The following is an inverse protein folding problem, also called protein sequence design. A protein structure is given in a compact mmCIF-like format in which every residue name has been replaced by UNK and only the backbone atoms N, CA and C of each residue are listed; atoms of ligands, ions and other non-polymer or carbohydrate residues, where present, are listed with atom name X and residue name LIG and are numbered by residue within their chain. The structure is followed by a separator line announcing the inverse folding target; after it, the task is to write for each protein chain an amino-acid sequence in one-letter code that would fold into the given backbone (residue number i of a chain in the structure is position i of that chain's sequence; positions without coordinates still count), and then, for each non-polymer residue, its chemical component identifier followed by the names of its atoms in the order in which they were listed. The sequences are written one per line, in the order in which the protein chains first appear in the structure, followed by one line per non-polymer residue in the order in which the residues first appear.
data_IF_216983208449
#
_entry.id   IF_216983208449
#
_cell.length_a   1.000
_cell.length_b   1.000
_cell.length_c   1.000
_cell.angle_alpha   90.00
_cell.angle_beta   90.00
_cell.angle_gamma   90.00
#
_symmetry.space_group_name_H-M   'P 1'
#
loop_
_entity.id
_entity.type
_entity.pdbx_description
1 polymer ?
#
# COMPACT_ATOMS: atom_id res chain seq x y z
N UNK A 1 -12.78 8.80 -27.16
CA UNK A 1 -14.19 8.50 -26.92
C UNK A 1 -14.08 8.61 -25.46
N UNK A 2 -14.83 9.64 -24.92
CA UNK A 2 -15.29 9.61 -23.36
C UNK A 2 -16.21 8.87 -23.10
N UNK A 3 -15.97 7.43 -22.27
CA UNK A 3 -17.04 6.92 -22.14
C UNK A 3 -18.08 7.22 -20.98
N UNK A 4 -19.44 7.38 -21.24
CA UNK A 4 -20.20 7.34 -20.42
C UNK A 4 -19.91 6.57 -19.15
N UNK A 5 -19.24 7.05 -18.16
CA UNK A 5 -18.63 6.66 -16.69
C UNK A 5 -20.01 6.19 -16.19
N UNK A 6 -21.20 7.00 -16.04
CA UNK A 6 -22.29 7.02 -15.40
C UNK A 6 -23.57 5.55 -15.48
N UNK A 7 -23.37 5.03 -16.55
CA UNK A 7 -24.14 3.85 -16.59
C UNK A 7 -23.35 2.32 -16.22
N UNK A 8 -23.24 2.98 -14.93
CA UNK A 8 -22.50 0.97 -14.59
C UNK A 8 -23.95 0.50 -14.05
N UNK A 9 -23.36 -0.81 -14.73
CA UNK A 9 -24.44 -1.71 -14.64
C UNK A 9 -24.37 -2.96 -13.26
N UNK A 10 -25.53 -2.84 -12.59
CA UNK A 10 -25.30 -3.30 -11.34
C UNK A 10 -26.40 -3.97 -11.09
N UNK A 11 -25.70 -5.07 -10.76
CA UNK A 11 -26.02 -6.57 -10.07
C UNK A 11 -25.80 -6.79 -8.55
N UNK A 12 -27.09 -6.92 -7.86
CA UNK A 12 -27.19 -6.81 -5.85
C UNK A 12 -26.79 -8.06 -6.29
N UNK A 13 -26.21 -8.74 -5.14
CA UNK A 13 -26.14 -9.99 -4.04
C UNK A 13 -27.94 -10.25 -3.30
N UNK A 14 -27.64 -11.83 -3.58
CA UNK A 14 -29.25 -12.05 -2.94
C UNK A 14 -28.83 -12.35 -1.58
N UNK A 15 -27.70 -12.71 -1.33
CA UNK A 15 -27.28 -13.50 -0.03
C UNK A 15 -25.80 -12.20 0.74
N UNK A 16 -26.40 -11.88 1.37
CA UNK A 16 -25.61 -11.02 1.91
C UNK A 16 -24.62 -11.07 3.00
N UNK A 17 -23.17 -11.39 3.16
CA UNK A 17 -22.56 -12.01 4.32
C UNK A 17 -22.22 -11.06 5.56
N UNK A 18 -22.87 -9.68 5.49
CA UNK A 18 -22.78 -8.83 6.77
C UNK A 18 -23.67 -9.09 7.88
N UNK A 19 -24.52 -10.23 7.61
CA UNK A 19 -24.81 -10.82 9.16
C UNK A 19 -23.96 -11.43 9.56
N UNK A 20 -22.71 -12.29 9.40
CA UNK A 20 -21.85 -13.04 9.58
C UNK A 20 -20.90 -12.40 10.27
N UNK A 21 -20.27 -11.00 10.36
CA UNK A 21 -19.15 -10.45 10.54
C UNK A 21 -18.93 -10.30 12.00
N UNK A 22 -17.89 -10.81 12.14
CA UNK A 22 -17.43 -9.97 13.83
C UNK A 22 -16.96 -9.34 13.44
N UNK A 23 -17.70 -7.94 13.87
CA UNK A 23 -16.89 -6.56 14.09
C UNK A 23 -16.23 -6.34 15.27
N UNK A 24 -15.59 -7.19 15.94
CA UNK A 24 -14.61 -6.96 17.04
C UNK A 24 -13.58 -7.89 16.71
N UNK A 25 -13.11 -8.63 15.47
CA UNK A 25 -12.16 -9.24 15.18
C UNK A 25 -12.39 -9.38 13.73
N UNK A 26 -11.70 -8.41 13.31
CA UNK A 26 -11.45 -8.15 11.57
C UNK A 26 -10.27 -8.32 11.42
N UNK A 27 -10.14 -9.83 10.74
CA UNK A 27 -8.47 -9.64 10.35
C UNK A 27 -8.10 -9.57 8.51
N UNK A 28 -7.04 -8.66 8.16
CA UNK A 28 -6.64 -8.14 6.94
C UNK A 28 -6.81 -9.14 5.81
N UNK A 29 -7.47 -8.93 5.12
CA UNK A 29 -7.30 -9.61 3.80
C UNK A 29 -8.18 -10.47 3.53
N UNK A 30 -9.16 -10.82 4.72
CA UNK A 30 -9.36 -12.63 5.04
C UNK A 30 -11.09 -12.58 4.73
N UNK A 31 -11.54 -11.58 4.96
CA UNK A 31 -13.42 -11.18 4.81
C UNK A 31 -13.38 -10.07 3.78
N UNK A 32 -14.50 -9.97 2.79
CA UNK A 32 -14.62 -9.29 1.73
C UNK A 32 -16.08 -8.99 1.80
N UNK A 33 -16.37 -7.42 1.15
CA UNK A 33 -17.83 -7.10 1.43
C UNK A 33 -19.04 -7.87 -0.09
N UNK A 34 -19.55 -7.67 -0.29
CA UNK A 34 -20.89 -8.26 -1.13
C UNK A 34 -20.39 -7.99 -2.29
N UNK A 35 -20.07 -7.37 -2.87
CA UNK A 35 -19.31 -6.71 -4.01
C UNK A 35 -18.57 -6.35 -4.11
N UNK A 36 -18.26 -6.62 -5.69
CA UNK A 36 -17.10 -6.06 -6.63
C UNK A 36 -17.25 -4.91 -7.77
N UNK A 37 -16.66 -4.38 -8.43
CA UNK A 37 -16.41 -3.47 -9.34
C UNK A 37 -15.58 -4.40 -10.93
N UNK A 38 -15.93 -4.37 -11.34
CA UNK A 38 -15.35 -4.70 -13.05
C UNK A 38 -15.39 -4.27 -14.29
N UNK A 39 -13.65 -3.74 -14.81
CA UNK A 39 -14.02 -3.14 -16.19
C UNK A 39 -13.25 -4.35 -17.12
N UNK A 40 -13.56 -4.25 -18.13
CA UNK A 40 -12.61 -5.05 -19.10
C UNK A 40 -11.91 -4.26 -20.15
N UNK A 41 -10.84 -3.84 -20.77
CA UNK A 41 -10.22 -2.94 -21.77
C UNK A 41 -9.67 -4.49 -22.95
N UNK A 42 -10.40 -4.25 -24.15
CA UNK A 42 -9.68 -5.08 -25.04
C UNK A 42 -10.09 -4.12 -26.38
N UNK A 43 -9.09 -4.55 -27.26
CA UNK A 43 -8.76 -3.60 -28.47
C UNK A 43 -8.93 -2.42 -28.47
N UNK A 44 -8.31 -1.71 -27.02
CA UNK A 44 -7.75 -0.21 -27.44
C UNK A 44 -8.89 0.28 -26.38
N UNK A 45 -10.40 -0.30 -26.23
CA UNK A 45 -11.31 0.22 -25.42
C UNK A 45 -11.75 -0.43 -23.93
N UNK A 46 -12.31 0.63 -23.00
CA UNK A 46 -12.42 -0.07 -21.80
C UNK A 46 -14.21 -0.54 -21.98
N UNK A 47 -14.68 -1.20 -21.32
CA UNK A 47 -15.71 -1.53 -21.32
C UNK A 47 -17.00 -1.21 -20.46
N UNK A 48 -18.10 -0.93 -20.42
CA UNK A 48 -18.94 -0.36 -19.80
C UNK A 48 -18.49 -1.13 -17.99
N UNK A 49 -19.07 -0.41 -16.78
CA UNK A 49 -18.72 -0.95 -15.79
C UNK A 49 -19.61 -1.53 -15.30
N UNK A 50 -19.70 -2.84 -14.53
CA UNK A 50 -19.95 -3.42 -13.84
C UNK A 50 -19.98 -3.70 -12.25
N UNK A 51 -20.67 -3.98 -11.37
CA UNK A 51 -20.53 -3.64 -9.98
C UNK A 51 -21.47 -5.19 -9.98
N UNK A 52 -20.90 -6.27 -9.48
CA UNK A 52 -21.27 -7.95 -9.30
C UNK A 52 -21.10 -8.50 -7.95
N UNK A 53 -21.82 -9.28 -7.84
CA UNK A 53 -21.44 -10.37 -6.30
C UNK A 53 -19.98 -10.74 -6.70
N UNK A 54 -19.10 -9.99 -5.20
CA UNK A 54 -17.64 -10.47 -4.94
C UNK A 54 -18.20 -12.18 -4.91
N UNK A 55 -17.19 -12.78 -6.04
CA UNK A 55 -16.84 -13.89 -5.68
C UNK A 55 -15.31 -14.24 -7.10
N UNK A 56 -15.24 -15.23 -7.25
CA UNK A 56 -14.23 -16.21 -8.07
C UNK A 56 -14.46 -15.65 -9.62
N UNK A 57 -13.54 -15.42 -10.29
CA UNK A 57 -13.07 -15.24 -11.75
C UNK A 57 -12.57 -16.02 -12.69
N UNK A 58 -12.91 -16.60 -13.51
CA UNK A 58 -12.49 -17.26 -14.34
C UNK A 58 -11.66 -16.39 -15.30
N UNK A 59 -10.41 -17.66 -15.48
CA UNK A 59 -8.61 -16.74 -15.98
C UNK A 59 -8.44 -17.69 -16.73
N UNK A 60 -7.77 -17.64 -18.22
CA UNK A 60 -6.89 -18.80 -18.75
C UNK A 60 -5.98 -19.25 -18.63
N UNK A 61 -5.11 -20.55 -18.02
CA UNK A 61 -4.09 -21.26 -17.42
C UNK A 61 -3.38 -20.24 -18.20
N UNK A 62 -3.27 -19.90 -19.58
CA UNK A 62 -2.22 -19.40 -20.49
C UNK A 62 -2.09 -18.23 -19.84
N UNK A 63 -2.69 -17.23 -19.18
CA UNK A 63 -2.63 -15.84 -18.96
C UNK A 63 -1.64 -15.11 -18.09
N UNK A 64 -1.54 -14.39 -18.86
CA UNK A 64 -0.14 -13.31 -18.89
C UNK A 64 0.18 -12.62 -17.67
N UNK A 65 -0.73 -12.32 -16.69
CA UNK A 65 -0.48 -11.68 -15.72
C UNK A 65 0.07 -12.91 -14.62
N UNK A 66 -0.77 -14.47 -15.18
CA UNK A 66 -0.11 -15.47 -14.13
C UNK A 66 1.33 -15.84 -14.12
N UNK A 67 2.13 -15.78 -15.51
CA UNK A 67 2.99 -16.40 -16.32
C UNK A 67 4.16 -15.19 -16.23
N UNK A 68 3.77 -13.83 -15.80
CA UNK A 68 5.02 -12.68 -16.23
C UNK A 68 4.33 -11.69 -15.44
N UNK A 69 3.54 -12.06 -14.60
CA UNK A 69 3.71 -10.53 -13.29
C UNK A 69 3.17 -9.34 -13.53
N UNK A 70 2.45 -8.93 -14.68
CA UNK A 70 1.89 -8.24 -15.32
C UNK A 70 0.80 -7.56 -14.75
N UNK A 71 0.47 -7.02 -13.42
CA UNK A 71 -0.61 -6.97 -12.76
C UNK A 71 -0.03 -5.68 -12.04
N UNK A 72 -0.84 -4.41 -11.44
CA UNK A 72 -0.89 -3.20 -10.62
C UNK A 72 -1.83 -3.48 -10.16
N UNK A 73 -1.71 -2.79 -8.42
CA UNK A 73 -2.97 -2.36 -7.72
C UNK A 73 -2.46 -1.34 -6.84
N UNK A 74 -3.88 -0.80 -6.64
CA UNK A 74 -3.32 0.29 -5.14
C UNK A 74 -4.10 -0.33 -4.02
N UNK A 75 -3.89 0.44 -2.41
CA UNK A 75 -4.84 0.40 -1.88
C UNK A 75 -4.91 1.68 -0.71
N UNK A 76 -6.11 1.97 -0.48
CA UNK A 76 -6.80 2.90 0.24
C UNK A 76 -7.75 2.84 1.06
N UNK A 77 -8.28 3.15 2.24
CA UNK A 77 -9.33 3.29 2.88
C UNK A 77 -10.27 4.14 2.76
N UNK A 78 -11.89 3.47 3.33
CA UNK A 78 -12.84 4.43 3.62
C UNK A 78 -13.00 4.32 5.15
N UNK A 79 -13.38 5.67 5.79
CA UNK A 79 -13.37 5.81 7.20
C UNK A 79 -14.93 6.63 7.29
N UNK A 80 -15.27 6.13 8.58
CA UNK A 80 -16.62 6.76 8.63
C UNK A 80 -16.00 8.35 9.88
N UNK A 81 -16.15 9.22 9.40
CA UNK A 81 -16.21 10.38 10.20
C UNK A 81 -17.02 10.56 11.97
N UNK A 82 -16.49 11.57 12.62
CA UNK A 82 -17.22 11.79 13.82
C UNK A 82 -18.80 11.84 13.35
N UNK A 83 -19.06 12.34 12.17
CA UNK A 83 -20.59 12.88 12.22
C UNK A 83 -21.38 11.26 11.19
N UNK A 84 -20.85 10.30 11.30
CA UNK A 84 -20.97 8.79 10.49
C UNK A 84 -21.05 9.17 9.02
N UNK A 85 -20.83 10.07 8.11
CA UNK A 85 -20.35 10.06 6.95
C UNK A 85 -19.24 9.77 6.66
N UNK A 86 -18.48 9.07 5.18
CA UNK A 86 -18.03 7.63 4.88
C UNK A 86 -16.92 8.52 4.02
N UNK A 87 -15.42 9.15 4.18
CA UNK A 87 -14.72 9.56 3.47
C UNK A 87 -13.82 8.90 3.15
N UNK A 88 -13.35 8.93 2.05
CA UNK A 88 -11.82 8.63 1.73
C UNK A 88 -11.06 10.03 1.71
N UNK A 89 -9.82 9.27 1.50
CA UNK A 89 -8.16 10.20 1.84
C UNK A 89 -7.72 10.06 1.15
N UNK A 90 -7.53 10.98 0.22
CA UNK A 90 -6.38 11.89 -0.86
C UNK A 90 -6.81 10.61 -2.60
N UNK A 91 -7.98 10.27 -2.74
CA UNK A 91 -7.79 9.07 -3.58
C UNK A 91 -7.71 9.10 -5.29
N UNK A 92 -7.73 10.45 -5.45
CA UNK A 92 -6.94 11.16 -6.81
C UNK A 92 -5.20 11.00 -6.93
N UNK A 93 -4.99 10.97 -5.49
CA UNK A 93 -3.03 10.37 -5.46
C UNK A 93 -3.15 9.13 -5.61
N UNK A 94 -3.89 8.74 -5.34
CA UNK A 94 -3.91 6.96 -5.06
C UNK A 94 -3.75 6.90 -6.90
N UNK A 95 -5.16 7.37 -7.57
CA UNK A 95 -5.08 7.34 -8.90
C UNK A 95 -4.11 7.53 -9.78
N UNK A 96 -3.75 8.86 -9.41
CA UNK A 96 -2.09 8.88 -10.45
C UNK A 96 -0.99 7.85 -10.21
N UNK A 97 -0.90 7.54 -9.16
CA UNK A 97 0.10 6.74 -8.79
C UNK A 97 -0.55 5.21 -9.22
N UNK A 98 -1.05 4.88 -9.22
CA UNK A 98 -1.60 4.07 -10.41
C UNK A 98 -1.68 3.95 -12.07
N UNK A 99 -2.17 5.26 -12.45
CA UNK A 99 -1.43 5.19 -14.05
C UNK A 99 0.80 5.08 -14.00
N UNK A 100 1.09 5.68 -12.84
CA UNK A 100 2.64 5.68 -13.36
C UNK A 100 2.87 4.32 -13.10
N UNK A 101 2.59 3.47 -12.34
CA UNK A 101 2.26 1.76 -11.74
C UNK A 101 1.85 1.01 -13.75
N UNK A 102 0.84 1.63 -14.02
CA UNK A 102 0.73 0.79 -14.79
C UNK A 102 1.03 1.23 -16.43
N UNK A 103 1.57 2.69 -16.70
CA UNK A 103 2.32 2.86 -17.12
C UNK A 103 4.14 2.32 -17.75
N UNK A 104 4.48 2.22 -15.99
CA UNK A 104 5.83 1.01 -16.20
C UNK A 104 5.39 -0.18 -16.74
N UNK A 105 4.59 -0.62 -16.43
CA UNK A 105 3.73 -2.18 -16.50
C UNK A 105 3.45 -2.34 -18.34
N UNK A 106 3.60 -1.20 -19.21
CA UNK A 106 3.01 -1.29 -20.29
C UNK A 106 1.20 -1.27 -20.39
N UNK A 107 0.57 -1.43 -19.10
CA UNK A 107 -0.69 -1.12 -18.85
C UNK A 107 -1.42 0.11 -19.29
N UNK A 108 -2.84 0.00 -19.91
CA UNK A 108 -3.44 1.19 -20.22
C UNK A 108 -3.76 2.32 -19.34
N UNK A 109 -4.12 3.30 -19.17
CA UNK A 109 -4.05 4.37 -18.16
C UNK A 109 -5.91 4.15 -17.93
N UNK A 110 -6.34 4.56 -16.79
CA UNK A 110 -7.27 4.59 -16.49
C UNK A 110 -7.96 6.42 -15.73
N UNK A 111 -8.63 7.00 -16.38
CA UNK A 111 -8.76 8.47 -16.27
C UNK A 111 -9.05 8.63 -14.59
N UNK A 112 -8.95 9.54 -13.81
CA UNK A 112 -8.60 9.61 -12.41
C UNK A 112 -10.27 9.47 -11.77
N UNK A 113 -10.64 10.23 -12.98
CA UNK A 113 -12.70 10.36 -12.61
C UNK A 113 -13.12 8.78 -12.52
N UNK A 114 -12.78 7.85 -13.71
CA UNK A 114 -13.35 6.70 -13.38
C UNK A 114 -12.87 5.87 -12.54
N UNK A 115 -11.12 6.13 -12.01
CA UNK A 115 -11.04 5.44 -11.18
C UNK A 115 -11.59 5.70 -9.73
N UNK A 116 -11.73 7.30 -9.78
CA UNK A 116 -12.51 7.19 -7.99
C UNK A 116 -14.00 6.96 -8.12
N UNK A 117 -14.37 7.58 -9.28
CA UNK A 117 -16.04 7.37 -9.18
C UNK A 117 -16.20 5.96 -8.81
N UNK A 118 -15.65 5.11 -9.83
CA UNK A 118 -15.68 3.46 -9.32
C UNK A 118 -15.19 3.21 -8.55
N UNK A 119 -14.70 3.85 -7.19
CA UNK A 119 -14.93 3.46 -5.63
C UNK A 119 -15.91 3.67 -5.01
N UNK A 120 -16.37 5.45 -5.26
CA UNK A 120 -17.65 5.91 -4.70
C UNK A 120 -18.54 5.06 -4.89
N UNK A 121 -18.97 4.46 -6.30
CA UNK A 121 -20.31 3.55 -6.38
C UNK A 121 -20.31 2.59 -5.73
N UNK A 122 -19.18 1.59 -5.86
CA UNK A 122 -19.18 0.46 -5.01
C UNK A 122 -18.96 0.66 -3.23
N UNK A 123 -18.78 1.52 -2.69
CA UNK A 123 -18.90 1.95 -1.64
C UNK A 123 -20.49 2.39 -1.34
N UNK A 124 -20.99 3.38 -1.97
CA UNK A 124 -22.47 3.61 -1.85
C UNK A 124 -23.28 2.44 -1.65
N UNK A 125 -22.64 1.53 -2.67
CA UNK A 125 -23.75 0.07 -2.41
C UNK A 125 -23.44 -0.91 -1.04
N UNK A 126 -22.04 -0.69 -0.86
CA UNK A 126 -21.52 -1.69 0.14
C UNK A 126 -21.69 -1.21 1.75
N UNK A 127 -21.99 0.25 1.80
CA UNK A 127 -21.75 1.10 2.76
C UNK A 127 -22.00 0.83 4.10
N UNK A 128 -23.00 -0.60 4.40
CA UNK A 128 -22.73 -0.75 5.54
C UNK A 128 -21.69 -2.08 5.86
N UNK A 129 -21.05 -1.91 5.12
CA UNK A 129 -19.50 -3.05 5.00
C UNK A 129 -18.50 -1.46 5.80
N UNK A 130 -18.71 -0.11 6.22
CA UNK A 130 -17.72 0.52 6.21
C UNK A 130 -17.82 0.67 7.75
N UNK A 131 -17.07 0.15 8.64
CA UNK A 131 -16.95 -0.15 10.42
C UNK A 131 -17.43 1.45 10.88
N UNK A 132 -18.78 0.66 11.74
CA UNK A 132 -18.67 2.39 12.52
C UNK A 132 -18.00 2.45 13.69
N UNK A 133 -16.22 1.99 14.05
CA UNK A 133 -15.69 1.94 14.99
C UNK A 133 -15.03 2.76 14.04
N UNK A 134 -14.27 4.23 14.94
CA UNK A 134 -13.22 4.94 14.01
C UNK A 134 -11.93 4.62 14.16
N UNK A 135 -11.41 3.55 15.01
CA UNK A 135 -10.39 2.86 14.61
C UNK A 135 -10.21 1.83 13.62
N UNK A 136 -11.78 1.71 13.07
CA UNK A 136 -11.49 0.69 12.23
C UNK A 136 -11.97 1.00 10.26
N UNK A 137 -11.59 0.53 9.12
CA UNK A 137 -12.12 1.12 8.24
C UNK A 137 -12.85 -0.31 7.14
N UNK A 138 -12.77 0.17 6.08
CA UNK A 138 -12.59 -0.28 4.45
C UNK A 138 -11.79 -0.01 3.67
N UNK A 139 -11.06 -1.34 4.08
CA UNK A 139 -9.43 -1.88 2.88
C UNK A 139 -10.53 -1.36 1.76
N UNK A 140 -10.20 -0.60 0.29
CA UNK A 140 -10.10 -0.82 -0.72
C UNK A 140 -9.07 -1.00 -1.57
N UNK A 141 -9.34 -2.26 -2.21
CA UNK A 141 -8.27 -2.88 -3.43
C UNK A 141 -8.67 -2.36 -4.61
N UNK A 142 -8.30 -1.56 -5.33
CA UNK A 142 -8.21 -1.44 -6.86
C UNK A 142 -6.78 -2.47 -7.39
N UNK A 143 -7.04 -2.84 -8.44
CA UNK A 143 -6.18 -3.71 -9.06
C UNK A 143 -6.58 -4.21 -10.52
N UNK A 144 -5.58 -4.28 -11.32
CA UNK A 144 -5.37 -4.12 -12.86
C UNK A 144 -4.13 -5.34 -13.45
N UNK A 145 -4.98 -6.75 -14.16
CA UNK A 145 -3.68 -7.64 -14.37
C UNK A 145 -4.01 -7.75 -16.06
N UNK A 146 -3.32 -8.52 -16.83
CA UNK A 146 -3.61 -8.78 -18.11
C UNK A 146 -3.79 -9.92 -18.12
N UNK A 147 -4.98 -10.08 -19.32
CA UNK A 147 -6.04 -11.34 -19.84
C UNK A 147 -5.69 -12.14 -20.69
N UNK A 148 -5.02 -11.15 -21.65
CA UNK A 148 -4.82 -12.41 -22.71
C UNK A 148 -3.83 -13.73 -22.30
N UNK A 149 -4.23 -14.56 -23.05
CA UNK A 149 -4.54 -15.97 -23.30
C UNK A 149 -3.15 -16.45 -24.11
N UNK A 150 -2.23 -15.83 -23.67
CA UNK A 150 -1.32 -16.12 -24.62
C UNK A 150 0.16 -15.87 -23.76
N UNK A 151 0.90 -17.09 -24.22
CA UNK A 151 2.28 -17.47 -23.82
C UNK A 151 3.31 -16.79 -24.58
N UNK A 152 4.10 -15.57 -24.16
CA UNK A 152 5.22 -15.11 -24.88
C UNK A 152 5.22 -13.73 -24.44
N UNK A 153 6.43 -13.00 -24.39
CA UNK A 153 7.38 -11.64 -23.78
C UNK A 153 6.40 -10.77 -24.59
N UNK A 154 5.12 -10.17 -24.06
CA UNK A 154 4.84 -8.85 -24.78
C UNK A 154 3.89 -8.01 -23.76
N UNK A 155 3.53 -6.86 -24.32
CA UNK A 155 2.83 -6.53 -23.40
C UNK A 155 1.65 -7.06 -24.04
N UNK A 156 0.44 -7.22 -22.59
CA UNK A 156 -0.91 -7.96 -23.16
C UNK A 156 -1.92 -7.10 -23.98
N UNK A 157 -3.26 -7.47 -24.96
CA UNK A 157 -3.75 -6.71 -25.83
C UNK A 157 -5.03 -6.77 -24.46
N UNK A 158 -5.13 -7.30 -24.18
CA UNK A 158 -6.11 -7.03 -23.11
C UNK A 158 -6.33 -7.47 -21.59
N UNK A 159 -6.89 -6.14 -20.81
CA UNK A 159 -6.93 -6.15 -19.41
C UNK A 159 -8.10 -6.07 -18.90
N UNK A 160 -8.24 -6.57 -17.41
CA UNK A 160 -8.95 -6.26 -16.51
C UNK A 160 -9.27 -5.51 -15.41
N UNK A 161 -9.78 -4.67 -15.31
CA UNK A 161 -9.57 -3.62 -13.68
C UNK A 161 -10.66 -4.04 -13.16
N UNK A 162 -10.59 -4.58 -11.48
CA UNK A 162 -11.40 -4.70 -10.36
C UNK A 162 -11.26 -3.48 -9.36
N UNK A 163 -11.99 -3.77 -8.35
CA UNK A 163 -12.41 -2.87 -7.29
C UNK A 163 -12.78 -4.06 -6.26
N UNK A 164 -12.22 -4.48 -5.23
CA UNK A 164 -12.89 -5.11 -4.28
C UNK A 164 -12.59 -4.46 -3.09
N UNK A 165 -13.50 -4.88 -1.92
CA UNK A 165 -13.09 -4.01 -0.25
C UNK A 165 -13.47 -5.21 0.89
N UNK A 166 -12.53 -4.81 1.93
CA UNK A 166 -12.69 -5.49 2.92
C UNK A 166 -12.49 -5.04 4.28
N UNK A 167 -13.43 -5.04 5.34
CA UNK A 167 -13.47 -4.49 6.77
C UNK A 167 -12.12 -5.00 7.35
N UNK A 168 -11.72 -3.70 7.93
CA UNK A 168 -10.29 -4.14 8.72
C UNK A 168 -9.93 -3.13 9.76
N UNK A 169 -9.45 -4.31 11.39
CA UNK A 169 -9.08 -3.24 12.25
C UNK A 169 -7.39 -2.61 12.16
N UNK A 170 -7.60 -2.72 13.43
CA UNK A 170 -5.65 -1.99 13.51
C UNK A 170 -4.62 -3.26 12.43
N UNK A 171 -3.95 -2.90 11.75
CA UNK A 171 -3.40 -3.62 10.96
C UNK A 171 -1.89 -4.18 11.73
N UNK A 172 -1.43 -3.36 12.85
CA UNK A 172 -0.60 -3.96 13.91
C UNK A 172 -0.94 -3.44 15.40
N UNK A 173 -1.17 -4.25 15.86
CA UNK A 173 -1.15 -3.95 17.74
C UNK A 173 -0.42 -3.63 18.36
N UNK A 174 1.07 -3.82 17.66
CA UNK A 174 2.34 -3.03 18.38
C UNK A 174 3.21 -3.08 17.83
N UNK A 175 4.37 -1.93 18.53
CA UNK A 175 5.14 -1.53 17.59
C UNK A 175 6.20 -2.88 16.83
N UNK A 176 6.73 -2.59 15.59
CA UNK A 176 7.60 -3.70 15.17
C UNK A 176 8.86 -3.51 14.80
N UNK A 177 9.55 -5.23 15.36
CA UNK A 177 11.07 -5.11 15.12
C UNK A 177 11.67 -5.12 13.97
N UNK A 178 12.33 -4.79 13.26
CA UNK A 178 13.24 -4.88 12.26
C UNK A 178 14.02 -5.10 12.08
N UNK A 179 14.99 -6.11 10.81
CA UNK A 179 16.25 -6.55 10.73
C UNK A 179 16.23 -5.53 9.02
N UNK A 180 17.63 -5.01 9.16
CA UNK A 180 17.95 -4.72 8.22
C UNK A 180 18.71 -5.62 7.04
N UNK A 181 18.15 -5.74 5.75
CA UNK A 181 18.92 -6.60 5.02
C UNK A 181 19.71 -6.13 4.30
N UNK A 182 21.06 -6.54 4.04
CA UNK A 182 22.49 -6.43 3.95
C UNK A 182 22.60 -7.82 2.18
N UNK A 183 21.57 -8.31 1.98
CA UNK A 183 22.20 -9.37 0.97
C UNK A 183 20.98 -9.36 -0.16
N UNK A 184 19.64 -9.27 0.23
CA UNK A 184 18.37 -9.30 -0.65
C UNK A 184 18.15 -8.27 -0.30
N UNK A 185 17.64 -7.85 -2.08
CA UNK A 185 17.17 -6.29 -2.56
C UNK A 185 15.86 -6.95 -3.07
N UNK A 186 15.41 -5.69 -2.66
CA UNK A 186 13.19 -5.48 -2.90
C UNK A 186 13.12 -4.82 -4.44
N UNK A 187 14.39 -4.05 -5.20
CA UNK A 187 14.28 -3.12 -6.69
C UNK A 187 16.02 -2.56 -6.37
N UNK A 188 15.78 -2.45 -7.47
CA UNK A 188 17.10 -2.05 -8.18
C UNK A 188 16.98 -0.33 -8.92
N UNK A 189 17.84 0.18 -9.27
CA UNK A 189 17.86 1.29 -10.49
C UNK A 189 17.48 1.18 -12.09
N UNK A 190 16.95 1.75 -12.02
CA UNK A 190 15.53 1.25 -13.30
C UNK A 190 14.84 0.00 -13.64
N UNK A 191 14.41 -0.58 -12.31
CA UNK A 191 13.89 -1.50 -12.08
C UNK A 191 12.32 -1.19 -11.80
N UNK A 192 11.37 -1.77 -11.15
CA UNK A 192 9.90 -1.42 -10.91
C UNK A 192 9.83 -1.13 -9.74
N UNK A 193 10.63 -0.72 -9.23
CA UNK A 193 10.53 -0.35 -7.23
C UNK A 193 9.57 0.71 -6.80
N UNK A 194 9.78 1.59 -7.82
CA UNK A 194 8.48 3.01 -7.39
C UNK A 194 7.06 2.53 -8.06
N UNK A 195 6.73 1.37 -8.60
CA UNK A 195 5.54 1.07 -9.30
C UNK A 195 5.12 0.20 -7.99
N UNK A 196 3.69 0.03 -8.11
CA UNK A 196 2.93 -0.81 -7.52
C UNK A 196 2.76 -1.82 -8.06
N UNK A 197 3.16 -2.42 -8.65
CA UNK A 197 3.72 -4.07 -9.48
C UNK A 197 3.91 -5.54 -8.70
N UNK A 198 2.64 -6.30 -9.03
CA UNK A 198 2.61 -7.56 -8.00
C UNK A 198 3.86 -7.98 -8.43
N UNK A 199 5.05 -8.20 -9.00
CA UNK A 199 6.48 -8.38 -8.95
C UNK A 199 6.98 -7.99 -7.86
N UNK A 200 7.10 -6.78 -7.34
CA UNK A 200 7.95 -6.69 -6.02
C UNK A 200 7.75 -7.26 -5.17
N UNK A 201 6.41 -7.33 -4.82
CA UNK A 201 5.91 -8.43 -3.60
C UNK A 201 6.38 -9.84 -3.76
N UNK A 202 6.23 -10.58 -4.71
CA UNK A 202 6.74 -12.11 -4.66
C UNK A 202 8.43 -11.79 -4.36
N UNK A 203 9.12 -10.78 -4.92
CA UNK A 203 10.53 -11.05 -4.78
C UNK A 203 10.38 -10.50 -3.12
N UNK A 204 10.02 -9.92 -2.34
CA UNK A 204 10.18 -10.14 -0.74
C UNK A 204 10.13 -10.97 -0.23
N UNK A 205 8.87 -12.13 -0.50
CA UNK A 205 8.28 -13.10 0.42
C UNK A 205 9.84 -14.06 0.59
N UNK A 206 10.73 -14.44 0.24
CA UNK A 206 11.84 -15.11 0.97
C UNK A 206 12.48 -14.48 2.06
N UNK A 207 13.30 -13.46 1.79
CA UNK A 207 13.62 -12.54 2.81
C UNK A 207 12.86 -12.03 3.86
N UNK A 208 11.71 -11.84 3.66
CA UNK A 208 10.76 -11.94 4.80
C UNK A 208 10.58 -12.77 5.52
N UNK A 209 10.18 -14.01 5.03
CA UNK A 209 9.95 -15.40 5.96
C UNK A 209 11.65 -15.85 6.52
N UNK A 210 12.45 -15.63 6.11
CA UNK A 210 13.93 -15.57 6.84
C UNK A 210 14.14 -14.78 8.55
N UNK A 211 13.58 -13.29 8.01
CA UNK A 211 13.29 -12.65 9.28
C UNK A 211 12.54 -12.71 10.54
N UNK A 212 11.51 -13.56 9.62
CA UNK A 212 9.98 -13.87 10.55
C UNK A 212 11.01 -14.84 11.45
N UNK A 213 11.54 -15.70 10.78
CA UNK A 213 12.33 -17.19 11.71
C UNK A 213 13.10 -16.78 12.73
N UNK A 214 13.49 -15.59 12.06
CA UNK A 214 14.87 -15.12 13.26
C UNK A 214 13.71 -14.19 14.16
N UNK A 215 12.51 -14.01 14.38
CA UNK A 215 11.63 -13.44 14.84
C UNK A 215 11.47 -11.86 14.88
N UNK A 216 11.73 -11.27 13.82
CA UNK A 216 11.62 -10.03 13.04
C UNK A 216 10.21 -10.06 12.57
N UNK A 217 9.59 -8.99 12.34
CA UNK A 217 8.19 -8.48 11.47
C UNK A 217 8.62 -8.51 10.19
N UNK A 218 9.63 -7.08 10.15
CA UNK A 218 9.68 -6.37 8.65
C UNK A 218 11.15 -6.39 8.63
N UNK A 219 11.64 -5.75 7.33
CA UNK A 219 12.62 -6.12 7.09
C UNK A 219 12.65 -4.43 6.45
N UNK A 220 14.02 -3.82 6.98
CA UNK A 220 14.87 -2.53 6.57
C UNK A 220 15.10 -3.17 5.23
N UNK A 221 14.84 -2.56 4.01
CA UNK A 221 15.37 -2.35 2.79
C UNK A 221 16.98 -1.63 2.22
N UNK A 222 17.87 -1.88 1.99
CA UNK A 222 18.75 -1.56 0.80
C UNK A 222 19.11 -1.34 -0.05
N UNK A 223 19.80 0.17 -0.59
CA UNK A 223 20.20 -0.33 -2.03
C UNK A 223 20.59 -1.24 -2.47
N UNK A 224 20.46 -1.71 -3.85
CA UNK A 224 20.99 -3.27 -4.83
C UNK A 224 22.46 -2.95 -4.81
N UNK A 225 23.24 -2.32 -4.84
CA UNK A 225 24.52 -2.16 -5.07
C UNK A 225 25.61 -2.31 -4.11
N UNK A 226 25.21 -1.67 -3.15
CA UNK A 226 26.22 -1.78 -2.01
C UNK A 226 25.57 -1.96 -0.30
N UNK A 227 24.59 -2.09 -0.16
CA UNK A 227 23.45 -2.11 0.21
C UNK A 227 23.89 -1.04 2.05
N UNK A 228 24.10 0.32 0.86
CA UNK A 228 24.78 1.11 2.12
C UNK A 228 23.43 2.20 2.43
N UNK A 229 22.71 2.04 1.61
CA UNK A 229 21.41 3.57 1.80
C UNK A 229 20.24 3.04 1.95
N UNK A 230 19.32 3.47 3.28
CA UNK A 230 18.29 2.84 3.33
C UNK A 230 17.04 3.06 2.11
N UNK A 231 16.20 2.43 2.09
CA UNK A 231 15.23 2.17 1.02
C UNK A 231 13.79 2.30 1.50
N UNK A 232 13.41 1.17 2.12
CA UNK A 232 12.25 1.17 2.57
C UNK A 232 12.09 -0.10 4.09
N UNK A 233 11.07 0.47 4.58
CA UNK A 233 10.06 -0.83 5.97
C UNK A 233 9.61 -1.81 5.57
N UNK A 234 9.91 -2.81 4.82
CA UNK A 234 8.97 -3.99 5.22
C UNK A 234 8.18 -3.69 3.10
N UNK A 235 6.83 -3.37 3.75
CA UNK A 235 6.17 -2.72 2.15
C UNK A 235 5.32 -0.85 2.71
N UNK A 236 6.28 -0.45 3.20
CA UNK A 236 6.09 0.64 3.70
C UNK A 236 7.08 1.62 3.75
N UNK A 237 7.06 2.99 3.46
CA UNK A 237 8.08 3.84 3.62
C UNK A 237 8.61 4.28 5.16
N UNK A 238 10.08 4.39 4.99
CA UNK A 238 10.42 4.26 6.44
C UNK A 238 11.08 6.09 6.83
N UNK A 239 10.62 6.41 7.89
CA UNK A 239 10.94 7.56 8.29
C UNK A 239 11.50 8.13 9.30
N UNK A 240 12.31 8.71 10.04
CA UNK A 240 13.26 9.19 11.16
C UNK A 240 12.93 10.41 11.58
N UNK A 241 13.18 10.23 13.34
CA UNK A 241 13.58 11.69 14.24
C UNK A 241 15.02 11.66 14.39
N UNK A 242 15.75 12.50 13.42
CA UNK A 242 17.11 12.47 13.89
C UNK A 242 17.29 14.16 14.56
N UNK A 243 18.24 14.15 15.83
CA UNK A 243 18.28 15.74 16.03
C UNK A 243 17.03 16.32 15.76
N UNK A 244 16.13 15.82 16.46
CA UNK A 244 14.71 16.79 16.08
C UNK A 244 14.68 16.88 14.64
N UNK A 245 15.28 16.46 13.26
CA UNK A 245 15.16 16.44 12.10
C UNK A 245 13.99 15.36 11.66
N UNK A 246 13.16 15.70 10.99
CA UNK A 246 12.50 14.38 10.59
C UNK A 246 13.22 14.18 8.83
N UNK A 247 14.00 12.57 8.95
CA UNK A 247 14.58 12.64 7.84
C UNK A 247 14.14 10.98 7.27
N UNK A 248 14.04 11.24 5.83
CA UNK A 248 13.37 10.08 4.91
C UNK A 248 14.08 10.05 3.87
N UNK A 249 14.22 8.30 3.16
CA UNK A 249 14.53 8.50 2.14
C UNK A 249 14.05 9.09 1.18
N UNK A 250 14.61 9.59 0.05
CA UNK A 250 14.18 10.31 -1.62
C UNK A 250 13.70 9.23 -2.22
N UNK A 251 12.40 9.80 -2.60
CA UNK A 251 11.48 8.97 -3.53
C UNK A 251 12.78 8.76 -5.11
N UNK A 252 12.41 7.81 -5.47
CA UNK A 252 13.02 7.47 -6.79
C UNK A 252 13.16 6.30 -7.49
N UNK A 253 13.58 5.62 -8.49
CA UNK A 253 13.36 4.25 -9.11
C UNK A 253 13.17 3.22 -8.28
N UNK A 254 13.63 3.40 -7.03
CA UNK A 254 13.86 2.27 -5.95
C UNK A 254 12.89 2.61 -4.82
N UNK A 255 12.27 3.68 -4.92
CA UNK A 255 11.37 3.36 -3.67
C UNK A 255 9.56 4.23 -4.00
N UNK A 256 8.75 3.32 -3.79
CA UNK A 256 7.29 4.06 -3.77
C UNK A 256 7.03 5.10 -3.01
N UNK A 257 6.59 5.86 -4.31
CA UNK A 257 5.95 7.10 -3.83
C UNK A 257 5.00 7.56 -2.73
N UNK A 258 5.10 7.25 -1.54
CA UNK A 258 4.00 7.12 -0.67
C UNK A 258 2.63 8.02 0.32
N UNK A 259 1.67 8.12 -0.25
CA UNK A 259 0.68 9.42 0.00
C UNK A 259 0.68 9.18 1.24
N UNK A 260 0.76 8.26 2.06
CA UNK A 260 0.73 8.81 3.99
C UNK A 260 2.16 9.25 3.88
N UNK A 261 3.21 8.45 3.28
CA UNK A 261 4.74 9.43 3.45
C UNK A 261 4.59 11.05 3.31
N UNK A 262 4.10 11.45 2.00
CA UNK A 262 3.78 12.94 1.28
C UNK A 262 3.05 13.36 2.65
N UNK A 263 2.30 12.71 3.29
CA UNK A 263 1.29 13.71 4.34
C UNK A 263 2.14 13.69 5.49
N UNK A 264 2.97 13.05 6.04
CA UNK A 264 3.45 13.09 7.13
C UNK A 264 4.59 14.17 7.12
N UNK A 265 5.32 14.33 6.00
CA UNK A 265 6.18 15.34 5.22
C UNK A 265 5.43 16.70 5.38
N UNK A 266 3.99 16.66 5.20
CA UNK A 266 3.50 17.81 4.62
C UNK A 266 3.20 18.51 6.08
N UNK A 267 2.66 17.75 7.10
CA UNK A 267 2.40 17.67 8.57
C UNK A 267 3.39 18.31 9.45
N UNK A 268 4.66 17.47 9.19
CA UNK A 268 5.74 18.07 9.34
C UNK A 268 6.29 19.42 9.17
N UNK A 269 6.03 19.78 8.65
CA UNK A 269 6.46 21.45 7.58
C UNK A 269 5.61 22.34 8.24
N UNK A 270 4.11 21.60 8.28
CA UNK A 270 3.70 22.57 9.09
C UNK A 270 3.44 22.85 10.58
N UNK A 271 4.33 21.75 11.40
CA UNK A 271 4.31 21.84 12.76
C UNK A 271 5.92 22.62 12.75
N UNK A 272 6.30 22.69 11.59
CA UNK A 272 7.68 23.86 11.21
C UNK A 272 8.96 22.75 11.58
N UNK A 273 9.13 21.89 11.70
CA UNK A 273 10.03 20.86 11.88
C UNK A 273 10.77 20.80 10.65
N UNK A 274 12.45 20.76 10.70
CA UNK A 274 12.97 20.62 9.29
C UNK A 274 13.30 19.32 9.21
N UNK A 275 12.40 19.43 7.56
CA UNK A 275 12.35 17.60 7.14
C UNK A 275 13.43 17.74 6.01
N UNK A 276 14.45 16.38 6.03
CA UNK A 276 15.70 16.27 5.36
C UNK A 276 14.89 14.87 3.80
N UNK A 277 14.70 15.26 2.85
CA UNK A 277 14.51 13.88 1.68
C UNK A 277 15.59 13.71 1.09
N UNK A 278 16.20 12.78 1.44
CA UNK A 278 18.09 12.60 1.20
C UNK A 278 18.11 11.41 1.28
N UNK A 279 19.14 10.46 0.74
CA UNK A 279 20.29 9.44 0.77
C UNK A 279 19.80 9.33 2.61
N UNK A 280 20.04 8.33 3.06
CA UNK A 280 19.98 8.06 4.42
C UNK A 280 21.07 6.67 4.33
N UNK A 281 22.49 6.64 5.37
CA UNK A 281 23.32 5.53 5.19
C UNK A 281 22.54 4.60 6.23
N UNK A 282 22.93 3.29 5.89
CA UNK A 282 22.81 2.68 7.58
C UNK A 282 23.29 3.23 8.48
N UNK A 283 24.98 2.83 8.29
CA UNK A 283 25.53 3.09 9.39
C UNK A 283 25.06 5.07 10.32
N UNK A 284 25.03 5.75 9.17
CA UNK A 284 24.37 6.91 10.05
C UNK A 284 23.16 6.80 11.17
N UNK A 285 22.46 5.83 10.71
CA UNK A 285 21.17 5.43 11.56
C UNK A 285 21.40 4.46 12.76
N UNK A 286 22.25 3.87 12.49
CA UNK A 286 23.36 3.43 13.92
C UNK A 286 24.33 4.17 14.79
N UNK A 287 24.70 5.23 13.94
CA UNK A 287 25.54 5.87 14.86
C UNK A 287 24.63 7.04 16.22
N UNK A 288 23.56 7.52 15.40
CA UNK A 288 22.58 7.85 15.45
C UNK A 288 21.68 7.19 16.67
N UNK A 289 21.49 5.75 16.64
CA UNK A 289 21.12 5.24 17.89
C UNK A 289 22.40 4.52 18.92
N UNK A 290 22.97 4.83 18.68
CA UNK A 290 24.24 4.46 19.58
C UNK A 290 24.57 5.82 20.53
N UNK A 291 24.28 7.06 20.13
CA UNK A 291 24.64 8.17 20.68
C UNK A 291 23.00 8.91 21.16
N UNK A 292 21.80 8.12 20.59
CA UNK A 292 20.79 8.89 21.28
C UNK A 292 20.03 9.93 20.63
N UNK A 293 20.51 10.33 19.76
CA UNK A 293 19.92 11.08 18.66
C UNK A 293 19.16 10.81 17.75
N UNK A 294 18.76 9.49 17.71
CA UNK A 294 17.49 8.57 16.84
C UNK A 294 16.27 8.61 17.89
N UNK A 295 15.11 9.55 18.30
CA UNK A 295 14.32 9.62 18.68
C UNK A 295 12.52 9.00 18.38
N UNK A 296 12.62 8.71 16.94
CA UNK A 296 11.31 8.27 16.67
C UNK A 296 12.08 7.47 15.13
N UNK A 297 10.95 5.84 15.10
CA UNK A 297 11.63 5.46 13.80
C UNK A 297 10.23 4.79 13.39
N UNK A 298 9.70 5.05 12.47
CA UNK A 298 8.74 4.34 11.96
C UNK A 298 8.47 4.03 10.62
N UNK A 299 7.19 3.10 10.03
CA UNK A 299 6.74 3.26 8.76
C UNK A 299 5.76 3.80 8.79
N UNK A 300 5.37 4.52 6.72
CA UNK A 300 4.20 4.47 6.73
C UNK A 300 3.57 4.63 5.37
N UNK A 301 2.52 3.69 5.71
CA UNK A 301 1.64 3.20 4.44
C UNK A 301 0.11 2.90 4.85
N UNK A 302 -0.57 2.74 3.52
CA UNK A 302 -1.96 2.73 3.85
C UNK A 302 -2.68 1.76 4.55
N UNK A 303 -2.20 0.58 4.86
CA UNK A 303 -2.69 -0.52 5.81
C UNK A 303 -2.10 0.02 7.11
N UNK A 304 -1.52 0.08 7.45
CA UNK A 304 -0.64 0.14 9.01
C UNK A 304 -1.12 1.84 9.50
N UNK A 305 -1.31 2.59 8.32
CA UNK A 305 -1.08 3.97 8.64
C UNK A 305 0.29 4.48 9.15
N UNK A 306 0.89 4.74 10.56
CA UNK A 306 1.83 4.57 11.15
C UNK A 306 2.52 3.38 11.52
N UNK A 307 3.19 2.80 11.51
CA UNK A 307 3.82 1.53 12.62
C UNK A 307 4.76 1.94 13.20
N UNK A 308 5.27 2.00 14.43
CA UNK A 308 6.37 2.65 15.57
C UNK A 308 7.53 1.62 15.16
N UNK A 309 8.48 1.67 14.60
CA UNK A 309 9.57 0.72 14.82
C UNK A 309 10.09 0.91 16.60
N UNK A 310 10.12 -0.86 17.45
CA UNK A 310 10.70 -0.59 18.36
C UNK A 310 12.04 -1.05 18.61
N UNK A 311 12.47 -1.40 17.28
CA UNK A 311 13.84 -2.49 17.90
C UNK A 311 14.24 -2.28 16.20
N UNK A 312 15.61 -2.06 16.23
CA UNK A 312 16.35 -2.13 14.35
C UNK A 312 17.67 -3.37 15.07
N UNK A 313 17.68 -4.14 14.01
CA UNK A 313 18.74 -5.34 14.56
C UNK A 313 19.94 -4.93 12.83
N UNK A 314 21.13 -4.76 12.94
CA UNK A 314 22.45 -5.18 12.11
C UNK A 314 23.17 -6.23 12.05
N UNK A 315 23.67 -6.91 11.42
CA UNK A 315 24.69 -7.82 11.32
C UNK A 315 24.60 -8.99 12.81
N UNK A 316 23.55 -8.93 13.18
CA UNK A 316 23.39 -9.47 14.56
C UNK A 316 23.61 -8.55 15.96
N UNK A 317 23.61 -7.47 15.90
CA UNK A 317 23.83 -6.08 16.74
C UNK A 317 22.21 -5.60 16.72
N UNK A 318 21.42 -5.63 18.08
CA UNK A 318 20.18 -4.93 18.15
C UNK A 318 20.17 -4.15 18.67
N UNK A 319 19.45 -3.15 18.40
CA UNK A 319 19.16 -1.29 19.29
C UNK A 319 17.72 -1.30 18.89
N UNK A 320 17.59 -1.04 20.63
CA UNK A 320 16.05 -0.61 20.74
C UNK A 320 16.12 0.73 20.52
N UNK A 321 14.88 1.20 20.13
CA UNK A 321 14.36 2.96 19.98
C UNK A 321 13.83 3.41 21.27
N UNK A 322 14.69 4.23 22.02
CA UNK A 322 13.80 4.85 23.24
C UNK A 322 12.11 4.88 23.14
N UNK A 323 11.42 4.30 24.30
CA UNK A 323 10.33 5.01 24.45
C UNK A 323 10.29 6.40 24.75
N UNK A 324 9.79 7.44 23.50
CA UNK A 324 9.77 8.86 23.74
C UNK A 324 8.27 8.63 24.51
N UNK A 325 8.17 9.97 25.40
CA UNK A 325 6.42 10.24 26.24
C UNK A 325 6.29 11.13 25.34
N UNK A 326 7.06 11.81 24.31
CA UNK A 326 6.56 12.43 23.35
C UNK A 326 6.77 12.37 21.92
N UNK A 327 6.15 11.07 21.70
CA UNK A 327 5.91 10.78 20.06
C UNK A 327 4.94 11.57 19.42
N UNK A 328 5.75 12.87 18.63
CA UNK A 328 4.99 13.57 17.78
C UNK A 328 3.98 12.95 16.95
N UNK A 329 4.42 11.98 15.97
CA UNK A 329 4.29 11.01 14.90
C UNK A 329 3.09 10.66 15.33
N UNK A 330 3.13 9.47 16.55
CA UNK A 330 2.53 8.25 16.95
C UNK A 330 1.32 9.17 17.18
N UNK A 331 1.31 10.14 18.14
CA UNK A 331 0.17 10.66 18.85
C UNK A 331 -1.03 11.70 18.29
N UNK A 332 -0.16 11.92 16.65
CA UNK A 332 -0.95 12.96 16.09
C UNK A 332 -1.57 12.65 14.60
N UNK A 333 -0.92 11.55 14.64
CA UNK A 333 -1.57 10.79 13.41
C UNK A 333 -2.44 9.73 13.28
N UNK A 334 -2.78 9.42 14.47
CA UNK A 334 -3.56 8.13 14.56
C UNK A 334 -5.03 8.92 14.32
N UNK A 335 -4.89 10.50 14.81
CA UNK A 335 -6.38 11.39 14.23
C UNK A 335 -6.72 11.34 13.14
N UNK A 336 -6.08 11.40 12.27
CA UNK A 336 -5.82 11.33 10.96
C UNK A 336 -6.56 10.35 9.76
#
# INVERSE_FOLDING_TARGET
MEVDIFQTNIQLTKNSRLPQVNWDNLPFGKLFSDHMFSMDFDNGNWSKPKIMPYGDISISPANSAIHYGQSCFEGMKAHRDVNGDIVLFRPYENARRFNSSNKRMCIPEISEEVFVNSILELIAIDKKWVPQNLDHSLYIRPFIFATDPYIGIKPSDSYKFMIFTCPVGSYYSEPVSVKVETHYSRAVQGGTGFSKAAGNYAAALYPAMLASQEGFRQLIWTDAKEHKYIEEAGTMNVLFVIDNVLVTPIVGDTILNGITRKSVVDIAKDWGMEVQERKIEVQEVFEALKDGSLTEAFGAGTAATIAPISNISLKGENFTIPESKDHHFHLSLIHI
#
